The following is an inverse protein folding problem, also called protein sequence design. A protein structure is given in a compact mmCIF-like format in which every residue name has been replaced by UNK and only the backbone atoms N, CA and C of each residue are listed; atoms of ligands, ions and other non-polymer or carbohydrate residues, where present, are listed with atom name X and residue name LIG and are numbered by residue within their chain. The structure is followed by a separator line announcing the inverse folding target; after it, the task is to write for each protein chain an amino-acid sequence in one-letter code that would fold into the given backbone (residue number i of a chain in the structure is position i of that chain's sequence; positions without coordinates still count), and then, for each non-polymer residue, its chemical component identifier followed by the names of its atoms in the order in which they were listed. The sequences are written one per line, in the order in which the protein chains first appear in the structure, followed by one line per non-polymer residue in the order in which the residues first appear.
data_IF_405238316977
#
_entry.id   IF_405238316977
#
_cell.length_a   1.000
_cell.length_b   1.000
_cell.length_c   1.000
_cell.angle_alpha   90.00
_cell.angle_beta   90.00
_cell.angle_gamma   90.00
#
_symmetry.space_group_name_H-M   'P 1'
#
loop_
_entity.id
_entity.type
_entity.pdbx_description
1 polymer ?
#
# COMPACT_ATOMS: atom_id res chain seq x y z
N UNK A 1 -19.47 54.62 9.16
CA UNK A 1 -20.62 54.99 9.08
C UNK A 1 -20.73 55.41 7.54
N UNK A 2 -21.60 54.86 6.74
CA UNK A 2 -22.79 55.60 5.19
C UNK A 2 -23.03 54.01 4.61
N UNK A 3 -24.30 53.45 4.88
CA UNK A 3 -25.09 52.74 4.34
C UNK A 3 -25.75 53.00 2.63
N UNK A 4 -25.99 52.61 1.99
CA UNK A 4 -26.96 52.02 0.91
C UNK A 4 -26.98 50.53 0.74
N UNK A 5 -27.39 49.73 0.65
CA UNK A 5 -29.09 49.65 1.06
C UNK A 5 -29.46 49.52 -0.71
N UNK A 6 -29.73 48.35 -1.87
CA UNK A 6 -30.42 47.95 -2.39
C UNK A 6 -30.30 46.67 -3.55
N UNK A 7 -31.20 46.22 -4.28
CA UNK A 7 -32.24 46.01 -4.11
C UNK A 7 -32.47 44.56 -4.57
N UNK A 8 -33.81 43.40 -4.17
CA UNK A 8 -34.50 42.63 -4.72
C UNK A 8 -34.23 42.29 -6.06
N UNK A 9 -33.79 41.51 -7.11
CA UNK A 9 -34.38 40.86 -8.28
C UNK A 9 -34.74 39.01 -8.24
N UNK A 10 -35.76 38.94 -7.46
CA UNK A 10 -36.61 38.19 -7.36
C UNK A 10 -37.01 37.26 -9.41
N UNK A 11 -36.48 36.29 -9.84
CA UNK A 11 -36.63 35.76 -11.05
C UNK A 11 -36.83 34.32 -10.63
N UNK A 12 -38.41 34.17 -10.59
CA UNK A 12 -39.37 33.11 -11.18
C UNK A 12 -38.96 31.40 -11.75
N UNK A 13 -39.48 30.42 -10.59
CA UNK A 13 -39.32 29.16 -11.10
C UNK A 13 -40.01 28.54 -12.44
N UNK A 14 -39.20 27.45 -13.16
CA UNK A 14 -39.86 26.72 -13.61
C UNK A 14 -38.33 25.53 -13.35
N UNK A 15 -38.91 24.56 -11.90
CA UNK A 15 -38.54 23.22 -12.35
C UNK A 15 -39.86 22.53 -12.51
N UNK A 16 -40.16 22.01 -14.17
CA UNK A 16 -40.34 21.05 -14.94
C UNK A 16 -40.89 19.62 -13.98
N UNK A 17 -41.82 19.27 -13.21
CA UNK A 17 -42.22 18.10 -12.36
C UNK A 17 -41.75 16.81 -13.53
N UNK A 18 -40.87 16.52 -13.27
CA UNK A 18 -40.93 15.08 -14.17
C UNK A 18 -40.92 14.12 -13.21
N UNK A 19 -42.09 12.57 -13.72
CA UNK A 19 -42.70 11.79 -12.92
C UNK A 19 -41.51 10.73 -12.50
N UNK A 20 -41.24 10.41 -11.57
CA UNK A 20 -40.25 9.44 -11.23
C UNK A 20 -40.96 7.96 -11.42
N UNK A 21 -41.01 7.44 -12.59
CA UNK A 21 -41.68 6.06 -12.75
C UNK A 21 -40.81 5.30 -11.70
N UNK A 22 -41.03 4.45 -11.50
CA UNK A 22 -40.34 3.17 -10.11
C UNK A 22 -39.23 2.15 -11.46
N UNK A 23 -38.22 2.02 -10.36
CA UNK A 23 -37.39 1.17 -10.28
C UNK A 23 -37.39 0.21 -9.46
N UNK A 24 -38.13 -0.35 -8.80
CA UNK A 24 -37.43 -1.33 -7.99
C UNK A 24 -36.60 -2.33 -7.94
N UNK A 25 -34.87 -1.99 -7.96
CA UNK A 25 -34.07 -3.10 -8.58
C UNK A 25 -33.88 -3.73 -7.04
N UNK A 26 -34.37 -4.92 -6.70
CA UNK A 26 -33.43 -5.75 -6.29
C UNK A 26 -32.15 -6.33 -6.06
N UNK A 27 -31.27 -5.37 -6.25
CA UNK A 27 -29.90 -5.55 -6.79
C UNK A 27 -29.61 -5.94 -5.08
N UNK A 28 -29.55 -7.39 -4.97
CA UNK A 28 -28.58 -8.05 -3.52
C UNK A 28 -26.71 -8.39 -4.11
N UNK A 29 -26.64 -7.03 -4.48
CA UNK A 29 -25.01 -7.13 -4.56
C UNK A 29 -24.06 -7.81 -3.52
N UNK A 30 -23.94 -8.90 -3.42
CA UNK A 30 -23.02 -9.68 -3.10
C UNK A 30 -21.67 -9.32 -3.81
N UNK A 31 -21.11 -8.00 -3.06
CA UNK A 31 -19.65 -7.71 -3.29
C UNK A 31 -18.85 -8.68 -2.70
N UNK A 32 -18.02 -9.46 -3.44
CA UNK A 32 -17.26 -10.24 -3.42
C UNK A 32 -15.97 -9.48 -2.55
N UNK A 33 -15.78 -9.01 -1.36
CA UNK A 33 -15.03 -8.42 -0.49
C UNK A 33 -13.69 -9.46 -1.26
N UNK A 34 -12.45 -8.90 -1.73
CA UNK A 34 -11.56 -9.27 -2.43
C UNK A 34 -10.74 -9.01 -1.21
N UNK A 35 -10.26 -9.71 -0.11
CA UNK A 35 -9.65 -9.64 1.14
C UNK A 35 -8.24 -8.55 0.31
N UNK A 36 -8.08 -7.43 1.29
CA UNK A 36 -7.37 -6.55 0.82
C UNK A 36 -6.19 -6.78 1.50
N UNK A 37 -5.33 -7.75 0.49
CA UNK A 37 -4.15 -8.34 1.54
C UNK A 37 -3.14 -7.23 1.12
N UNK A 38 -3.05 -6.33 2.63
CA UNK A 38 -2.19 -5.48 3.08
C UNK A 38 -0.59 -6.25 3.12
N UNK A 39 -0.07 -5.54 1.86
CA UNK A 39 1.32 -6.47 1.76
C UNK A 39 2.49 -6.19 3.09
N UNK A 40 2.41 -6.66 3.83
CA UNK A 40 3.75 -6.57 4.75
C UNK A 40 4.77 -7.40 4.19
N UNK A 41 6.05 -6.53 3.09
CA UNK A 41 6.81 -7.13 2.33
C UNK A 41 7.90 -7.92 3.12
N UNK A 42 8.51 -6.43 4.63
CA UNK A 42 9.37 -7.64 5.11
C UNK A 42 8.65 -8.79 6.31
N UNK A 43 6.99 -9.11 6.35
CA UNK A 43 6.50 -10.31 7.16
C UNK A 43 6.93 -11.29 6.14
N UNK A 44 6.67 -10.89 4.59
CA UNK A 44 6.59 -12.25 4.02
C UNK A 44 8.05 -12.56 3.72
N UNK A 45 8.93 -12.03 3.34
CA UNK A 45 10.72 -12.20 3.60
C UNK A 45 9.93 -13.03 4.79
N UNK A 46 10.66 -12.91 5.96
CA UNK A 46 10.45 -13.37 7.28
C UNK A 46 10.03 -14.86 6.86
N UNK A 47 9.00 -14.77 6.51
CA UNK A 47 8.22 -16.68 6.52
C UNK A 47 8.39 -16.83 5.38
N UNK A 48 9.04 -16.54 4.49
CA UNK A 48 9.77 -17.26 3.80
C UNK A 48 11.28 -18.08 4.15
N UNK A 49 12.04 -16.95 4.67
CA UNK A 49 13.47 -17.29 5.44
C UNK A 49 12.90 -18.55 6.40
N UNK A 50 12.28 -18.01 7.61
CA UNK A 50 12.37 -19.17 9.00
C UNK A 50 10.98 -19.58 8.85
N UNK A 51 10.23 -20.23 7.70
CA UNK A 51 9.71 -20.93 7.76
C UNK A 51 10.46 -22.38 7.82
N UNK A 52 9.97 -23.37 9.04
CA UNK A 52 10.63 -24.73 8.94
C UNK A 52 10.96 -25.27 7.95
N UNK A 53 10.39 -25.36 6.69
CA UNK A 53 10.69 -26.10 5.67
C UNK A 53 12.32 -24.92 4.85
N UNK A 54 11.98 -23.22 5.07
CA UNK A 54 12.84 -22.97 4.52
C UNK A 54 14.58 -23.24 5.45
N UNK A 55 14.07 -23.36 6.33
CA UNK A 55 15.09 -23.14 7.94
C UNK A 55 15.86 -24.60 7.25
N UNK A 56 15.36 -25.60 6.76
CA UNK A 56 15.92 -27.01 6.52
C UNK A 56 16.10 -27.24 5.45
N UNK A 57 15.84 -26.43 4.32
CA UNK A 57 16.25 -26.41 3.29
C UNK A 57 17.49 -25.69 2.57
N UNK A 58 17.31 -24.43 3.39
CA UNK A 58 18.59 -23.65 3.07
C UNK A 58 20.06 -24.14 4.11
N UNK A 59 19.72 -25.07 5.42
CA UNK A 59 20.78 -25.34 6.21
C UNK A 59 21.08 -23.95 7.19
N UNK A 60 19.97 -23.42 8.11
CA UNK A 60 20.12 -22.36 8.27
C UNK A 60 20.70 -22.31 9.98
N UNK A 61 22.08 -21.82 10.32
CA UNK A 61 22.09 -22.66 11.65
C UNK A 61 21.16 -22.12 12.71
N UNK A 62 21.22 -22.50 13.98
CA UNK A 62 20.69 -21.21 15.31
C UNK A 62 20.72 -19.99 15.44
N UNK A 63 21.87 -19.60 15.10
CA UNK A 63 22.94 -18.60 15.45
C UNK A 63 22.12 -17.61 14.13
N UNK A 64 22.39 -17.97 12.98
CA UNK A 64 21.81 -17.38 12.05
C UNK A 64 20.30 -17.01 11.87
N UNK A 65 19.74 -17.62 12.07
CA UNK A 65 18.18 -17.90 12.33
C UNK A 65 17.82 -16.61 13.70
N UNK A 66 18.48 -16.88 14.47
CA UNK A 66 18.57 -15.81 15.99
C UNK A 66 18.82 -14.31 15.26
N UNK A 67 20.00 -14.13 14.19
CA UNK A 67 20.05 -13.05 13.81
C UNK A 67 19.18 -12.48 12.84
N UNK A 68 18.93 -13.24 11.98
CA UNK A 68 17.49 -13.15 10.97
C UNK A 68 16.29 -12.49 11.92
N UNK A 69 15.74 -13.41 12.93
CA UNK A 69 14.33 -12.64 13.88
C UNK A 69 14.78 -11.58 14.56
N UNK A 70 15.94 -11.18 14.89
CA UNK A 70 16.50 -9.78 14.96
C UNK A 70 16.32 -8.77 14.19
N UNK A 71 16.70 -9.05 13.29
CA UNK A 71 17.33 -8.16 12.09
C UNK A 71 15.26 -7.80 11.91
N UNK A 72 14.24 -8.62 12.10
CA UNK A 72 13.46 -8.84 11.36
C UNK A 72 12.69 -7.69 12.13
N UNK A 73 12.63 -7.97 13.34
CA UNK A 73 11.93 -7.16 14.29
C UNK A 73 12.50 -5.92 14.42
N UNK A 74 13.97 -5.09 14.58
CA UNK A 74 14.48 -4.25 14.27
C UNK A 74 13.55 -3.44 13.36
N UNK A 75 13.51 -3.98 12.13
CA UNK A 75 13.01 -3.21 10.96
C UNK A 75 11.38 -3.43 10.76
N UNK A 76 11.16 -4.21 11.50
CA UNK A 76 9.39 -4.21 11.57
C UNK A 76 9.23 -2.99 12.97
N UNK A 77 9.62 -3.04 14.12
CA UNK A 77 9.58 -1.60 14.60
C UNK A 77 9.65 -0.65 14.02
N UNK A 78 10.98 -0.59 13.11
CA UNK A 78 11.24 0.76 11.84
C UNK A 78 10.60 1.40 11.23
N UNK A 79 9.83 0.07 11.20
CA UNK A 79 8.44 0.21 9.56
C UNK A 79 7.43 0.84 10.15
N UNK A 80 7.18 0.12 11.62
CA UNK A 80 5.97 0.25 12.39
C UNK A 80 5.88 1.86 12.65
N UNK A 81 6.97 2.68 13.05
CA UNK A 81 6.80 3.81 13.25
C UNK A 81 6.77 4.73 12.29
N UNK A 82 7.06 4.42 11.52
CA UNK A 82 7.11 5.01 9.71
C UNK A 82 5.77 5.07 9.45
N UNK A 83 5.10 3.86 9.95
CA UNK A 83 3.55 3.99 9.97
C UNK A 83 2.84 5.12 11.04
N UNK A 84 2.81 4.92 12.12
CA UNK A 84 2.20 5.42 13.11
C UNK A 84 2.35 7.35 12.94
N UNK A 85 3.53 8.04 12.34
CA UNK A 85 3.57 9.06 11.86
C UNK A 85 3.03 9.27 10.84
N UNK A 86 2.42 8.89 9.80
CA UNK A 86 1.27 9.13 8.82
C UNK A 86 0.74 7.73 8.76
N UNK A 87 -0.78 7.70 9.25
CA UNK A 87 -1.68 6.91 9.16
C UNK A 87 -2.61 6.80 7.57
N UNK A 88 -2.10 5.45 6.84
CA UNK A 88 -1.94 4.73 5.52
C UNK A 88 -3.12 5.25 4.88
N UNK A 89 -4.13 5.53 5.69
CA UNK A 89 -5.76 6.24 4.81
C UNK A 89 -5.62 7.54 4.95
N UNK A 90 -4.79 8.17 4.62
CA UNK A 90 -4.57 9.81 4.94
C UNK A 90 -4.69 9.87 3.49
N UNK A 91 -2.79 9.68 2.72
CA UNK A 91 -2.85 9.57 1.40
C UNK A 91 -4.11 8.79 0.53
N UNK A 92 -4.78 7.85 0.67
CA UNK A 92 -5.91 7.48 -0.26
C UNK A 92 -7.04 8.08 -0.39
N UNK A 93 -7.19 8.72 1.00
CA UNK A 93 -8.07 9.40 1.28
C UNK A 93 -8.36 10.54 -0.36
N UNK A 94 -6.77 11.50 0.39
CA UNK A 94 -6.58 12.28 -0.55
C UNK A 94 -6.26 12.40 -2.16
N UNK A 95 -5.93 11.29 -2.38
CA UNK A 95 -5.95 10.84 -4.01
C UNK A 95 -7.52 10.22 -4.58
N UNK A 96 -8.38 9.86 -3.38
CA UNK A 96 -9.84 9.62 -3.94
C UNK A 96 -10.36 10.66 -4.19
N UNK A 97 -10.00 11.98 -3.58
CA UNK A 97 -10.96 13.34 -3.52
C UNK A 97 -10.11 13.94 -4.65
N UNK A 98 -9.00 14.06 -5.11
CA UNK A 98 -8.66 14.46 -6.44
C UNK A 98 -9.13 13.51 -7.79
N UNK A 99 -9.53 12.51 -7.49
CA UNK A 99 -10.28 11.25 -8.47
C UNK A 99 -11.80 11.65 -8.98
N UNK A 100 -12.17 12.30 -7.84
CA UNK A 100 -13.85 11.98 -7.77
C UNK A 100 -13.77 13.70 -7.82
N UNK A 101 -12.91 14.75 -7.82
CA UNK A 101 -13.42 16.03 -8.57
C UNK A 101 -13.99 16.16 -9.81
N UNK A 102 -14.91 17.28 -10.01
CA UNK A 102 -15.30 17.82 -11.56
C UNK A 102 -14.34 17.71 -12.67
N UNK A 103 -12.94 18.25 -11.84
CA UNK A 103 -11.91 18.55 -13.23
C UNK A 103 -10.72 18.04 -12.26
N UNK A 104 -10.14 17.98 -13.20
CA UNK A 104 -8.31 17.52 -12.33
C UNK A 104 -7.38 18.48 -11.90
N UNK A 105 -7.09 18.81 -10.69
CA UNK A 105 -6.40 19.70 -10.76
C UNK A 105 -4.55 19.22 -10.41
N UNK A 106 -4.05 19.59 -11.84
CA UNK A 106 -3.02 18.92 -12.28
C UNK A 106 -1.93 19.23 -10.61
N UNK A 107 -1.99 20.50 -10.28
CA UNK A 107 -0.99 21.32 -9.39
C UNK A 107 -1.48 20.64 -8.15
N UNK A 108 -2.26 20.99 -7.76
CA UNK A 108 -3.22 19.81 -6.53
C UNK A 108 -2.80 18.43 -6.22
N UNK A 109 -2.40 17.78 -7.25
CA UNK A 109 -1.92 16.19 -7.08
C UNK A 109 -0.57 16.46 -7.08
N UNK A 110 0.01 17.37 -7.44
CA UNK A 110 1.40 17.81 -7.24
C UNK A 110 2.11 18.01 -6.31
N UNK A 111 1.36 18.36 -5.69
CA UNK A 111 1.59 18.60 -4.09
C UNK A 111 0.93 17.50 -3.63
N UNK A 112 0.56 16.92 -3.39
CA UNK A 112 0.16 15.67 -2.70
C UNK A 112 1.21 14.48 -2.62
N UNK A 113 1.94 14.45 -3.95
CA UNK A 113 2.74 13.55 -4.28
C UNK A 113 4.30 14.14 -3.49
N UNK A 114 4.31 15.13 -3.94
CA UNK A 114 5.55 15.86 -2.97
C UNK A 114 5.70 15.76 -1.52
N UNK A 115 4.65 15.84 -0.80
CA UNK A 115 3.99 15.44 0.33
C UNK A 115 4.26 14.08 1.33
N UNK A 116 3.94 13.14 0.61
CA UNK A 116 3.95 11.38 0.35
C UNK A 116 5.34 11.07 -0.15
N UNK A 117 6.17 11.60 -0.79
CA UNK A 117 7.38 10.96 -1.33
C UNK A 117 8.70 10.69 -0.26
N UNK A 118 8.61 11.45 0.86
CA UNK A 118 9.72 11.62 1.71
C UNK A 118 9.30 9.87 2.17
N UNK A 119 8.17 9.69 2.73
CA UNK A 119 7.44 8.83 3.79
C UNK A 119 8.17 7.13 2.40
N UNK A 120 7.43 7.42 1.48
CA UNK A 120 7.79 6.33 0.70
C UNK A 120 9.76 6.13 0.37
N UNK A 121 10.39 6.77 -0.11
CA UNK A 121 11.38 6.99 0.39
C UNK A 121 12.52 6.27 1.65
N UNK A 122 11.56 6.93 2.54
CA UNK A 122 11.93 6.46 4.17
C UNK A 122 11.72 4.67 4.23
N UNK A 123 10.32 4.11 3.53
CA UNK A 123 10.21 2.92 3.51
C UNK A 123 11.23 2.06 3.04
N UNK A 124 11.55 3.02 1.42
CA UNK A 124 11.95 2.09 0.83
C UNK A 124 13.98 1.86 1.12
N UNK A 125 14.47 2.91 1.85
CA UNK A 125 15.78 3.00 2.33
C UNK A 125 15.81 1.56 3.69
N UNK A 126 14.68 1.67 4.50
CA UNK A 126 14.30 0.98 5.91
C UNK A 126 14.64 -0.45 5.12
N UNK A 127 13.41 -0.43 4.04
CA UNK A 127 13.67 -2.25 3.48
C UNK A 127 15.28 -2.45 2.20
N UNK A 128 15.47 -1.17 1.72
CA UNK A 128 16.65 -1.93 1.21
C UNK A 128 18.60 -2.43 2.35
N UNK A 129 18.34 -1.48 3.62
CA UNK A 129 18.84 -1.47 4.69
C UNK A 129 18.89 -3.24 5.35
N UNK A 130 17.03 -3.21 5.28
CA UNK A 130 17.22 -4.85 5.93
C UNK A 130 17.05 -5.76 4.98
N UNK A 131 17.05 -5.27 3.51
CA UNK A 131 17.56 -6.66 2.79
C UNK A 131 19.22 -6.94 2.84
N UNK A 132 20.13 -5.80 2.83
CA UNK A 132 21.29 -5.62 2.74
C UNK A 132 21.67 -6.49 4.11
N UNK A 133 21.21 -6.23 4.96
CA UNK A 133 21.44 -7.28 6.60
C UNK A 133 21.18 -8.43 6.31
N UNK A 134 20.09 -8.28 5.95
CA UNK A 134 19.45 -10.61 5.64
C UNK A 134 20.31 -10.36 4.84
N UNK A 135 21.33 -10.09 3.79
CA UNK A 135 22.07 -10.37 2.74
C UNK A 135 23.40 -11.13 3.06
N UNK A 136 23.68 -10.16 4.28
CA UNK A 136 25.31 -10.83 4.91
C UNK A 136 25.21 -11.79 5.78
N UNK A 137 24.13 -11.70 6.03
CA UNK A 137 23.89 -12.79 7.66
C UNK A 137 23.75 -14.63 6.60
N UNK A 138 23.19 -14.43 5.46
CA UNK A 138 23.29 -15.67 4.85
C UNK A 138 24.88 -16.16 3.64
N UNK A 139 25.41 -17.13 3.91
CA UNK A 139 26.49 -18.02 3.26
C UNK A 139 25.83 -17.56 1.40
N UNK A 140 27.21 -17.61 0.55
CA UNK A 140 26.91 -17.56 -1.09
C UNK A 140 25.88 -18.85 -1.21
N UNK A 141 25.87 -19.88 -0.88
CA UNK A 141 25.69 -21.28 -1.04
C UNK A 141 24.00 -20.79 -0.16
N UNK A 142 23.76 -20.20 0.22
CA UNK A 142 22.21 -20.43 0.72
C UNK A 142 21.98 -19.09 -0.30
N UNK A 143 22.14 -17.96 -0.56
CA UNK A 143 21.82 -16.96 -1.33
C UNK A 143 21.45 -17.47 -2.85
N UNK A 144 22.57 -19.07 -3.30
CA UNK A 144 22.32 -19.41 -4.62
C UNK A 144 21.16 -20.16 -4.49
N UNK A 145 20.51 -21.15 -3.46
CA UNK A 145 19.40 -21.87 -3.50
C UNK A 145 18.46 -21.16 -3.11
N UNK A 146 18.34 -19.55 -2.47
CA UNK A 146 17.27 -18.64 -2.63
C UNK A 146 17.42 -17.96 -4.20
N UNK A 147 17.93 -17.95 -5.15
CA UNK A 147 18.27 -17.36 -6.56
C UNK A 147 17.22 -18.29 -7.27
N UNK A 148 17.87 -19.42 -7.43
CA UNK A 148 16.62 -20.93 -8.06
C UNK A 148 15.56 -21.17 -7.71
N UNK A 149 15.42 -21.19 -6.79
CA UNK A 149 14.56 -20.87 -6.23
C UNK A 149 13.47 -19.40 -6.23
N UNK A 150 13.53 -18.68 -6.89
CA UNK A 150 13.15 -17.16 -7.40
C UNK A 150 13.22 -17.74 -8.82
N UNK A 151 13.78 -18.25 -9.79
CA UNK A 151 14.14 -18.13 -11.31
C UNK A 151 12.82 -19.32 -11.37
N UNK A 152 12.84 -20.49 -10.78
CA UNK A 152 11.80 -21.59 -11.04
C UNK A 152 10.49 -20.74 -10.23
N UNK A 153 10.53 -20.51 -9.57
CA UNK A 153 8.97 -19.78 -9.39
C UNK A 153 8.55 -18.06 -10.37
N UNK A 154 9.35 -17.56 -10.49
CA UNK A 154 9.35 -16.91 -12.18
C UNK A 154 9.24 -17.52 -13.64
N UNK A 155 9.66 -18.89 -13.96
CA UNK A 155 9.46 -19.32 -14.99
C UNK A 155 7.65 -19.85 -15.01
N UNK A 156 7.79 -20.53 -13.88
CA UNK A 156 5.74 -20.76 -13.90
C UNK A 156 5.12 -20.10 -13.17
N UNK A 157 5.25 -19.41 -13.30
CA UNK A 157 4.42 -17.70 -13.74
C UNK A 157 4.11 -17.54 -14.98
N UNK A 158 5.47 -17.48 -16.20
CA UNK A 158 5.47 -17.31 -17.31
C UNK A 158 4.98 -18.59 -18.14
N UNK A 159 4.68 -19.57 -17.46
CA UNK A 159 4.14 -20.44 -17.84
C UNK A 159 2.32 -20.65 -17.73
N UNK A 160 2.15 -19.87 -17.03
CA UNK A 160 0.72 -20.22 -16.81
C UNK A 160 0.01 -19.02 -17.68
N UNK A 161 0.60 -18.02 -18.13
CA UNK A 161 -0.09 -16.73 -18.66
C UNK A 161 0.04 -17.20 -20.56
#
# INVERSE_FOLDING_TARGET
MKKLASLLLASCVSVGMIPSAAFADDGSNHVHKAKRHHMKPLAHIEKRLLSKKAVRHLGLSDAQQTELKSVFETYKSRLAALKETQPQNKPHKAFKEVIEAESFDKAQAQLLLEEYAPKKQAFMLTMLEARHAIHHILTPEQREKIAKRKDKFLAKLHHRN
#
